data_IF_495357230394
#
_entry.id   IF_495357230394
#
_cell.length_a   1.000
_cell.length_b   1.000
_cell.length_c   1.000
_cell.angle_alpha   90.00
_cell.angle_beta   90.00
_cell.angle_gamma   90.00
#
_symmetry.space_group_name_H-M   'P 1'
#
loop_
_entity.id
_entity.type
_entity.pdbx_description
1 polymer ?
#
# COMPACT_ATOMS: atom_id res chain seq x y z
N UNK A 1 28.00 -35.69 30.34
CA UNK A 1 27.90 -34.28 29.50
C UNK A 1 27.23 -33.41 28.78
N UNK A 2 26.54 -32.25 29.13
CA UNK A 2 25.71 -31.35 28.42
C UNK A 2 26.51 -30.39 28.58
N UNK A 3 27.17 -29.57 27.99
CA UNK A 3 27.71 -28.52 27.34
C UNK A 3 26.01 -27.04 27.53
N UNK A 4 26.29 -26.52 28.33
CA UNK A 4 25.48 -25.12 28.43
C UNK A 4 26.25 -24.20 27.83
N UNK A 5 25.60 -23.98 26.41
CA UNK A 5 26.03 -23.06 25.49
C UNK A 5 26.10 -21.74 26.19
N UNK A 6 26.59 -21.20 27.09
CA UNK A 6 27.09 -19.55 27.65
C UNK A 6 26.57 -18.32 26.64
N UNK A 7 25.46 -18.09 26.98
CA UNK A 7 25.12 -16.99 25.57
C UNK A 7 25.88 -15.57 26.21
N UNK A 8 26.68 -15.34 25.34
CA UNK A 8 27.33 -14.17 26.29
C UNK A 8 26.78 -12.76 25.61
N UNK A 9 26.14 -12.23 26.71
CA UNK A 9 25.51 -10.80 26.64
C UNK A 9 26.02 -10.27 25.58
N UNK A 10 25.87 -10.15 24.40
CA UNK A 10 26.65 -8.75 24.03
C UNK A 10 26.14 -7.92 24.44
N UNK A 11 27.55 -7.02 24.80
CA UNK A 11 27.81 -5.63 25.09
C UNK A 11 27.15 -4.53 24.17
N UNK A 12 26.92 -3.13 25.08
CA UNK A 12 26.07 -2.16 24.70
C UNK A 12 26.72 -1.46 23.14
N UNK A 13 26.56 -2.47 22.04
CA UNK A 13 26.66 -1.78 20.70
C UNK A 13 25.23 -1.65 20.30
N UNK A 14 24.33 -2.30 20.90
CA UNK A 14 22.59 -1.13 20.47
C UNK A 14 22.71 -0.24 19.66
N UNK A 15 23.40 0.95 20.17
CA UNK A 15 24.04 1.87 19.72
C UNK A 15 24.84 2.33 18.17
N UNK A 16 25.03 0.93 17.85
CA UNK A 16 26.04 0.94 16.78
C UNK A 16 25.38 0.31 15.57
N UNK A 17 24.06 -0.78 16.05
CA UNK A 17 23.29 -1.12 15.30
C UNK A 17 22.60 -0.26 14.06
N UNK A 18 23.30 0.07 13.06
CA UNK A 18 22.97 0.83 11.76
C UNK A 18 21.55 0.56 10.87
N UNK A 19 20.62 1.37 10.67
CA UNK A 19 19.58 0.93 9.98
C UNK A 19 19.98 0.13 8.58
N UNK A 20 19.43 -0.99 8.68
CA UNK A 20 19.70 -1.77 7.16
C UNK A 20 19.41 -1.15 6.16
N UNK A 21 20.22 -0.58 4.86
CA UNK A 21 19.62 0.15 3.72
C UNK A 21 19.26 -0.99 3.06
N UNK A 22 18.82 -2.10 3.44
CA UNK A 22 17.67 -3.07 2.81
C UNK A 22 16.24 -2.99 2.80
N UNK A 23 15.21 -2.49 2.03
CA UNK A 23 14.18 -2.69 2.42
C UNK A 23 13.90 -4.07 3.28
N UNK A 24 13.23 -3.41 4.50
CA UNK A 24 12.13 -4.28 5.58
C UNK A 24 11.50 -5.77 4.39
N UNK A 25 11.05 -6.93 5.40
CA UNK A 25 10.76 -7.41 4.53
C UNK A 25 9.25 -7.46 4.22
N UNK A 26 8.28 -6.54 5.27
CA UNK A 26 7.28 -5.53 5.03
C UNK A 26 6.94 -5.24 3.92
N UNK A 27 7.80 -4.20 3.51
CA UNK A 27 7.97 -3.10 2.78
C UNK A 27 8.29 -4.22 1.38
N UNK A 28 8.90 -5.14 1.39
CA UNK A 28 9.12 -6.01 0.09
C UNK A 28 8.29 -6.58 -0.17
N UNK A 29 7.09 -6.89 0.78
CA UNK A 29 5.79 -7.41 0.68
C UNK A 29 4.85 -6.68 -0.57
N UNK A 30 4.97 -5.52 0.77
CA UNK A 30 3.66 -4.35 -0.20
C UNK A 30 4.18 -4.25 -1.15
N UNK A 31 5.23 -3.86 -1.62
CA UNK A 31 5.82 -3.35 -3.15
C UNK A 31 5.77 -4.42 -4.07
N UNK A 32 5.63 -5.69 -4.00
CA UNK A 32 5.53 -6.81 -4.80
C UNK A 32 3.90 -7.31 -4.64
N UNK A 33 2.97 -6.89 -3.79
CA UNK A 33 1.78 -7.08 -3.40
C UNK A 33 0.47 -5.88 -4.05
N UNK A 34 1.78 -4.63 -5.11
CA UNK A 34 0.85 -3.52 -5.20
C UNK A 34 -0.18 -3.75 -6.03
N UNK A 35 0.06 -4.49 -7.41
CA UNK A 35 -0.32 -4.65 -8.35
C UNK A 35 -2.18 -5.72 -8.24
N UNK A 36 -1.54 -6.78 -7.38
CA UNK A 36 -2.50 -7.66 -6.90
C UNK A 36 -3.98 -6.94 -6.48
N UNK A 37 -3.53 -5.88 -4.77
CA UNK A 37 -4.62 -5.27 -4.13
C UNK A 37 -5.26 -4.64 -5.24
N UNK A 38 -4.48 -3.74 -5.77
CA UNK A 38 -5.07 -2.70 -7.20
C UNK A 38 -6.11 -3.28 -8.27
N UNK A 39 -5.84 -4.56 -8.66
CA UNK A 39 -6.41 -5.41 -9.39
C UNK A 39 -7.75 -6.03 -8.32
N UNK A 40 -7.65 -6.16 -7.38
CA UNK A 40 -8.70 -6.66 -6.45
C UNK A 40 -9.57 -5.66 -6.03
N UNK A 41 -9.17 -4.53 -6.00
CA UNK A 41 -9.74 -3.34 -5.54
C UNK A 41 -10.72 -2.90 -7.04
N UNK A 42 -10.28 -3.14 -7.83
CA UNK A 42 -11.08 -2.93 -8.93
C UNK A 42 -11.86 -3.79 -9.45
N UNK A 43 -11.95 -4.92 -9.10
CA UNK A 43 -12.94 -6.15 -8.73
C UNK A 43 -13.99 -6.07 -7.99
N UNK A 44 -13.79 -5.27 -7.03
CA UNK A 44 -15.29 -4.89 -5.73
C UNK A 44 -15.92 -3.80 -6.69
N UNK A 45 -15.67 -3.09 -7.69
CA UNK A 45 -16.26 -2.14 -8.50
C UNK A 45 -17.36 -3.02 -9.11
N UNK A 46 -18.68 -2.02 -9.26
CA UNK A 46 -19.60 -2.14 -10.55
C UNK A 46 -18.75 -1.60 -11.52
N UNK A 47 -19.21 -3.11 -12.19
CA UNK A 47 -18.73 -2.92 -14.23
C UNK A 47 -18.19 -1.46 -14.64
N UNK A 48 -19.94 -0.78 -14.46
CA UNK A 48 -19.99 0.58 -15.30
C UNK A 48 -18.58 1.76 -14.28
N UNK A 49 -18.59 1.80 -13.63
CA UNK A 49 -17.46 1.94 -12.53
C UNK A 49 -16.28 1.53 -13.00
N UNK A 50 -15.90 0.66 -12.46
CA UNK A 50 -14.73 -0.01 -12.97
C UNK A 50 -14.08 0.60 -14.68
N UNK A 51 -15.07 0.21 -15.60
CA UNK A 51 -15.12 0.97 -16.84
C UNK A 51 -14.14 2.29 -17.27
N UNK A 52 -15.00 2.84 -16.49
CA UNK A 52 -14.96 4.20 -16.36
C UNK A 52 -14.37 4.63 -15.57
N UNK A 53 -13.50 3.96 -14.93
CA UNK A 53 -11.74 4.67 -14.03
C UNK A 53 -10.95 3.95 -14.84
N UNK A 54 -10.98 2.97 -15.12
CA UNK A 54 -9.77 2.66 -16.15
C UNK A 54 -9.48 3.38 -17.68
N UNK A 55 -10.73 3.49 -18.28
CA UNK A 55 -10.36 4.14 -19.41
C UNK A 55 -10.11 5.27 -18.99
N UNK A 56 -10.00 6.76 -18.00
CA UNK A 56 -9.90 7.40 -17.32
C UNK A 56 -8.62 7.77 -16.81
N UNK A 57 -7.88 6.44 -15.59
CA UNK A 57 -6.87 6.76 -15.05
C UNK A 57 -6.12 6.02 -15.45
N UNK A 58 -6.18 4.85 -16.60
CA UNK A 58 -4.95 3.97 -16.80
C UNK A 58 -4.87 3.95 -18.13
N UNK A 59 -5.91 4.22 -19.13
CA UNK A 59 -5.74 4.34 -20.72
C UNK A 59 -5.93 5.93 -21.29
N UNK A 60 -6.10 6.62 -20.25
CA UNK A 60 -5.98 8.12 -20.34
C UNK A 60 -6.40 8.93 -21.05
N UNK A 61 -7.90 8.41 -21.92
CA UNK A 61 -9.20 8.58 -22.80
C UNK A 61 -9.95 9.96 -21.88
N UNK A 62 -10.32 11.52 -22.62
CA UNK A 62 -10.49 12.36 -22.22
C UNK A 62 -11.84 11.67 -21.68
N UNK A 63 -12.85 12.56 -20.94
CA UNK A 63 -13.95 12.39 -20.45
C UNK A 63 -15.54 12.28 -21.94
N UNK A 64 -15.14 13.00 -22.84
CA UNK A 64 -15.63 12.96 -23.92
C UNK A 64 -15.51 12.00 -25.34
N UNK A 65 -14.21 11.16 -25.04
CA UNK A 65 -14.51 9.64 -25.66
C UNK A 65 -14.45 9.24 -24.69
N UNK A 66 -14.63 8.75 -23.65
CA UNK A 66 -14.94 7.64 -22.52
C UNK A 66 -16.49 7.69 -22.86
N UNK A 67 -17.19 9.05 -23.52
CA UNK A 67 -18.51 9.16 -23.78
C UNK A 67 -19.15 8.19 -24.58
N UNK A 68 -18.20 8.65 -25.64
CA UNK A 68 -18.67 8.15 -26.60
C UNK A 68 -18.29 6.47 -27.06
N UNK A 69 -17.18 6.29 -26.28
CA UNK A 69 -17.00 4.14 -25.96
C UNK A 69 -18.13 3.80 -25.30
N UNK A 70 -18.60 4.67 -24.25
CA UNK A 70 -19.21 3.79 -23.67
C UNK A 70 -20.63 3.59 -23.80
N UNK A 71 -20.99 4.92 -24.72
CA UNK A 71 -22.73 4.90 -25.36
C UNK A 71 -23.65 5.84 -24.07
N UNK A 72 -22.67 6.80 -22.99
CA UNK A 72 -23.78 7.60 -22.29
C UNK A 72 -23.23 8.96 -22.37
N UNK A 73 -23.94 9.79 -21.43
CA UNK A 73 -24.05 11.23 -21.66
C UNK A 73 -22.47 11.62 -21.07
N UNK A 74 -21.86 12.57 -20.94
CA UNK A 74 -20.76 13.10 -20.03
C UNK A 74 -20.84 13.10 -18.71
N UNK A 75 -21.87 13.81 -18.07
CA UNK A 75 -22.63 13.86 -17.01
C UNK A 75 -22.78 12.50 -16.07
N UNK A 76 -22.81 11.50 -17.02
CA UNK A 76 -22.89 10.06 -16.00
C UNK A 76 -21.08 9.90 -16.05
N UNK A 77 -20.27 9.92 -17.29
CA UNK A 77 -19.01 9.66 -17.23
C UNK A 77 -18.20 10.12 -16.11
N UNK A 78 -18.54 11.42 -15.51
CA UNK A 78 -18.06 12.18 -14.48
C UNK A 78 -18.81 11.71 -13.12
N UNK A 79 -19.97 11.24 -13.17
CA UNK A 79 -20.74 10.60 -11.76
C UNK A 79 -19.89 9.34 -11.49
N UNK A 80 -19.87 8.44 -12.74
CA UNK A 80 -19.33 6.96 -12.79
C UNK A 80 -17.91 7.14 -12.09
N UNK A 81 -16.58 7.97 -12.98
CA UNK A 81 -15.63 8.47 -12.13
C UNK A 81 -14.96 8.84 -10.63
N UNK A 82 -16.28 9.59 -10.53
CA UNK A 82 -16.06 9.89 -9.41
C UNK A 82 -16.24 9.07 -8.13
N UNK A 83 -17.92 8.05 -8.82
CA UNK A 83 -18.12 7.26 -7.28
C UNK A 83 -16.84 5.74 -7.48
N UNK A 84 -16.26 5.69 -8.76
CA UNK A 84 -15.71 4.62 -8.51
C UNK A 84 -14.28 4.77 -7.77
N UNK A 85 -13.61 6.11 -7.84
CA UNK A 85 -12.58 6.44 -7.56
C UNK A 85 -12.71 6.33 -5.72
N UNK A 86 -14.06 7.27 -5.64
CA UNK A 86 -14.35 6.72 -3.90
C UNK A 86 -14.26 5.61 -3.40
N UNK A 87 -15.21 4.58 -4.10
CA UNK A 87 -14.85 2.93 -3.50
C UNK A 87 -13.43 2.59 -3.30
N UNK A 88 -12.81 3.08 -5.00
CA UNK A 88 -11.26 2.77 -4.24
C UNK A 88 -10.12 3.41 -3.56
N UNK A 89 -10.74 4.62 -3.10
CA UNK A 89 -9.80 5.46 -2.20
C UNK A 89 -10.06 4.40 -0.65
N UNK A 90 -11.52 3.91 -0.42
CA UNK A 90 -11.99 3.16 0.79
C UNK A 90 -11.30 1.65 0.35
N UNK A 91 -11.11 0.86 -0.69
CA UNK A 91 -10.72 -0.75 -1.03
C UNK A 91 -9.03 -0.13 -0.71
N UNK A 92 -8.93 0.38 -0.92
CA UNK A 92 -7.15 0.84 -0.84
C UNK A 92 -6.30 1.70 0.10
N UNK A 93 -7.55 2.20 1.49
CA UNK A 93 -6.82 2.75 2.43
C UNK A 93 -5.96 2.28 3.22
N UNK A 94 -5.47 1.34 3.30
CA UNK A 94 -4.13 0.22 3.90
C UNK A 94 -2.88 0.56 3.39
N UNK A 95 -3.25 1.53 1.84
CA UNK A 95 -2.20 1.12 1.23
C UNK A 95 -1.59 3.37 1.13
N UNK A 96 -2.37 3.93 1.43
CA UNK A 96 -2.48 5.33 1.15
C UNK A 96 -0.93 6.06 1.92
N UNK A 97 -0.59 6.70 1.88
CA UNK A 97 1.06 7.16 2.17
C UNK A 97 1.16 7.25 3.33
N UNK A 98 0.11 8.14 4.47
CA UNK A 98 -0.40 8.07 5.75
C UNK A 98 -0.32 6.90 6.34
N UNK A 99 -1.11 6.01 5.66
CA UNK A 99 -0.59 4.37 6.48
C UNK A 99 0.70 3.91 6.10
N UNK A 100 1.59 4.36 4.64
CA UNK A 100 2.74 4.14 5.05
C UNK A 100 3.85 4.71 5.76
N UNK A 101 3.50 5.69 6.14
CA UNK A 101 3.95 6.80 7.02
C UNK A 101 4.06 5.87 8.24
N UNK A 102 2.72 5.59 8.75
CA UNK A 102 3.04 5.68 10.12
C UNK A 102 3.55 3.59 10.45
N UNK A 103 3.45 3.28 9.14
CA UNK A 103 4.17 1.78 9.18
C UNK A 103 6.02 2.09 9.11
N UNK A 104 6.41 3.10 8.17
CA UNK A 104 7.31 3.46 8.80
C UNK A 104 8.07 3.54 9.79
N UNK A 105 7.03 4.42 10.61
CA UNK A 105 7.66 5.22 12.10
C UNK A 105 7.20 3.79 13.53
N UNK A 106 6.55 3.38 12.63
CA UNK A 106 6.44 2.05 13.73
C UNK A 106 7.31 0.77 13.58
N UNK A 107 8.03 0.90 12.59
CA UNK A 107 9.49 -0.13 12.11
C UNK A 107 10.28 0.82 12.72
N UNK A 108 10.61 2.08 12.47
CA UNK A 108 11.51 2.81 13.20
C UNK A 108 11.48 3.00 14.61
N UNK A 109 10.64 3.02 15.35
CA UNK A 109 10.27 2.82 16.70
C UNK A 109 10.98 1.33 17.27
N UNK A 110 10.28 0.46 16.67
CA UNK A 110 10.31 -0.58 17.02
C UNK A 110 12.13 -0.85 16.80
N UNK A 111 12.59 -0.38 15.84
CA UNK A 111 14.05 -0.47 15.96
C UNK A 111 14.80 0.56 16.60
N UNK A 112 14.17 0.84 17.64
CA UNK A 112 14.38 2.49 18.30
C UNK A 112 14.08 1.69 19.95
N UNK A 113 13.41 0.61 20.08
CA UNK A 113 12.35 -0.01 20.85
C UNK A 113 13.36 -0.89 21.95
N UNK A 114 13.99 -1.98 21.49
CA UNK A 114 14.76 -3.18 22.05
C UNK A 114 15.57 -2.67 23.23
N UNK A 115 15.24 -1.81 24.23
CA UNK A 115 16.19 -1.65 24.94
C UNK A 115 15.06 -1.12 26.65
N UNK A 116 15.05 -1.84 27.03
CA UNK A 116 14.53 -2.35 28.31
C UNK A 116 13.15 -2.82 29.01
N UNK A 117 13.37 -4.17 29.68
CA UNK A 117 12.76 -4.83 30.85
C UNK A 117 14.16 -5.94 31.41
N UNK A 118 14.29 -5.25 32.75
CA UNK A 118 14.63 -5.73 33.94
C UNK A 118 15.73 -6.33 33.78
#
# INVERSE_FOLDING_TARGET
RKQRIRFDSLGDDAAERLPSREPSPQQVFNDTHFDADVQQALDTLAPEFRAAVVLCDIEGLSYEEIAATLGVKLGTVRSRIHRGRSHLRKALKHRSPEARAEQRSLADAVLAGEGGTA
#
